data_IF_501894171701
#
_entry.id   IF_501894171701
#
_cell.length_a   1.000
_cell.length_b   1.000
_cell.length_c   1.000
_cell.angle_alpha   90.00
_cell.angle_beta   90.00
_cell.angle_gamma   90.00
#
_symmetry.space_group_name_H-M   'P 1'
#
loop_
_entity.id
_entity.type
_entity.pdbx_description
1 polymer ?
#
# COMPACT_ATOMS: atom_id res chain seq x y z
N UNK A 1 28.96 40.25 37.87
CA UNK A 1 28.47 40.44 39.48
C UNK A 1 27.39 39.12 39.03
N UNK A 2 27.92 38.05 40.61
CA UNK A 2 26.68 36.76 40.04
C UNK A 2 24.92 37.11 40.22
N UNK A 3 24.15 35.88 39.97
CA UNK A 3 23.16 35.46 40.82
C UNK A 3 22.69 34.18 39.62
N UNK A 4 23.13 33.03 39.40
CA UNK A 4 22.64 31.44 39.59
C UNK A 4 21.64 31.55 39.91
N UNK A 5 20.47 30.86 39.47
CA UNK A 5 19.44 29.71 40.52
C UNK A 5 19.05 29.07 38.94
N UNK A 6 18.78 27.54 38.86
CA UNK A 6 18.78 26.76 38.53
C UNK A 6 17.51 26.53 39.81
N UNK A 7 16.39 25.62 39.52
CA UNK A 7 15.81 24.21 39.74
C UNK A 7 16.11 22.81 39.40
N UNK A 8 16.33 22.21 39.74
CA UNK A 8 16.76 20.70 39.25
C UNK A 8 14.75 20.03 39.81
N UNK A 9 14.37 19.00 39.19
CA UNK A 9 13.23 18.02 39.44
C UNK A 9 13.55 16.92 38.93
N UNK A 10 14.16 16.36 38.97
CA UNK A 10 13.72 14.99 39.57
C UNK A 10 12.71 14.33 38.82
N UNK A 11 13.38 12.77 38.24
CA UNK A 11 13.05 11.56 38.11
C UNK A 11 12.02 10.52 39.28
N UNK A 12 10.82 10.35 38.58
CA UNK A 12 10.12 9.22 39.38
C UNK A 12 10.27 8.48 38.00
N UNK A 13 10.81 7.28 38.53
CA UNK A 13 10.87 5.56 37.80
C UNK A 13 9.71 5.11 38.62
N UNK A 14 8.89 4.30 37.96
CA UNK A 14 8.12 3.49 38.83
C UNK A 14 8.08 2.37 37.95
N UNK A 15 8.65 1.16 37.94
CA UNK A 15 8.84 -0.61 38.12
C UNK A 15 8.61 -1.12 38.94
N UNK A 16 7.34 -2.09 38.59
CA UNK A 16 6.71 -3.16 39.13
C UNK A 16 5.86 -3.37 38.30
N UNK A 17 5.34 -5.12 38.29
CA UNK A 17 6.16 -6.39 39.16
C UNK A 17 5.34 -7.44 37.43
N UNK A 18 6.35 -8.51 37.62
CA UNK A 18 6.52 -9.45 36.79
C UNK A 18 4.90 -10.67 37.00
N UNK A 19 4.80 -11.03 36.10
CA UNK A 19 3.96 -12.17 35.88
C UNK A 19 4.28 -13.51 34.86
N UNK A 20 5.20 -14.39 35.57
CA UNK A 20 5.92 -15.38 34.55
C UNK A 20 4.49 -16.48 35.15
N UNK A 21 4.53 -16.89 34.07
CA UNK A 21 3.32 -18.28 34.12
C UNK A 21 5.03 -19.03 33.64
N UNK A 22 4.98 -20.27 34.33
CA UNK A 22 5.93 -21.20 34.37
C UNK A 22 5.49 -22.62 33.97
N UNK A 23 6.32 -22.93 32.38
CA UNK A 23 6.14 -24.31 31.95
C UNK A 23 6.73 -25.66 33.00
N UNK A 24 5.86 -26.37 33.46
CA UNK A 24 6.17 -27.31 34.19
C UNK A 24 6.05 -28.91 33.15
N UNK A 25 7.17 -29.36 32.87
CA UNK A 25 7.53 -30.68 32.37
C UNK A 25 8.75 -31.18 33.50
N UNK A 26 8.82 -32.18 34.05
CA UNK A 26 9.95 -33.40 33.54
C UNK A 26 8.96 -34.54 33.54
N UNK A 27 10.00 -35.67 32.94
CA UNK A 27 9.71 -36.93 32.69
C UNK A 27 10.30 -37.74 33.44
N UNK A 28 9.91 -38.95 33.39
CA UNK A 28 10.77 -40.00 33.96
C UNK A 28 9.99 -41.67 32.98
N UNK A 29 10.94 -42.60 32.69
CA UNK A 29 10.96 -43.73 31.75
C UNK A 29 10.42 -44.88 32.42
N UNK A 30 10.54 -46.34 31.99
CA UNK A 30 9.87 -46.74 30.43
C UNK A 30 9.49 -48.24 30.67
N UNK A 31 8.70 -48.82 29.08
CA UNK A 31 8.10 -49.97 28.72
C UNK A 31 8.20 -51.26 29.72
N UNK A 32 7.65 -52.42 28.74
CA UNK A 32 8.01 -53.17 27.70
C UNK A 32 6.12 -53.41 27.18
N UNK A 33 6.01 -53.73 25.64
CA UNK A 33 5.28 -54.58 25.66
C UNK A 33 4.27 -55.63 25.49
N UNK A 34 3.38 -56.00 25.30
CA UNK A 34 2.52 -57.01 24.40
C UNK A 34 1.90 -56.89 23.42
N UNK A 35 1.71 -58.53 22.63
CA UNK A 35 0.75 -58.63 21.68
C UNK A 35 -0.19 -59.74 21.94
N UNK A 36 -1.22 -59.17 21.02
CA UNK A 36 -2.10 -60.50 21.34
C UNK A 36 -3.43 -59.83 19.49
N UNK A 37 -3.05 -61.05 18.63
CA UNK A 37 -4.52 -61.00 17.43
C UNK A 37 -5.79 -62.14 18.30
N UNK A 38 -6.65 -62.18 17.61
CA UNK A 38 -7.34 -62.66 16.83
C UNK A 38 -8.37 -62.71 15.83
N UNK A 39 -8.02 -63.06 14.77
CA UNK A 39 -8.39 -64.12 13.67
C UNK A 39 -9.92 -64.98 14.07
N UNK A 40 -10.65 -64.49 12.59
CA UNK A 40 -11.73 -65.83 12.37
C UNK A 40 -13.14 -64.59 11.58
N UNK A 41 -12.79 -64.79 10.31
CA UNK A 41 -13.48 -65.98 9.08
C UNK A 41 -14.84 -65.26 9.61
N UNK A 42 -15.85 -65.00 8.55
CA UNK A 42 -16.44 -65.87 7.78
C UNK A 42 -16.91 -65.01 6.08
N UNK A 43 -16.85 -65.46 4.68
CA UNK A 43 -17.40 -65.14 3.58
C UNK A 43 -19.13 -65.67 3.52
N UNK A 44 -19.70 -64.50 2.97
CA UNK A 44 -20.97 -65.23 1.83
C UNK A 44 -20.79 -64.37 1.13
N UNK A 45 -20.92 -64.66 -0.26
CA UNK A 45 -21.10 -64.18 -1.49
C UNK A 45 -22.71 -64.56 -1.67
N UNK A 46 -23.31 -63.54 -2.70
CA UNK A 46 -23.88 -63.46 -3.45
C UNK A 46 -23.70 -63.20 -4.90
N UNK A 47 -24.49 -63.90 -6.08
CA UNK A 47 -24.14 -64.29 -7.07
C UNK A 47 -25.15 -63.40 -8.16
N UNK A 48 -25.19 -63.22 -9.26
CA UNK A 48 -25.89 -62.81 -10.72
C UNK A 48 -26.96 -61.41 -10.18
N UNK A 49 -26.48 -60.03 -11.28
CA UNK A 49 -27.04 -60.41 -12.66
C UNK A 49 -26.56 -59.08 -13.62
N UNK A 50 -26.64 -59.06 -14.26
CA UNK A 50 -25.86 -57.94 -15.08
C UNK A 50 -27.28 -56.84 -15.23
N UNK A 51 -26.82 -56.01 -15.72
CA UNK A 51 -27.36 -54.21 -16.52
C UNK A 51 -26.64 -53.60 -16.95
N UNK A 52 -27.09 -53.18 -18.13
CA UNK A 52 -26.31 -52.54 -19.20
C UNK A 52 -26.29 -51.08 -18.82
N UNK A 53 -25.27 -50.30 -18.35
CA UNK A 53 -25.38 -48.77 -18.65
C UNK A 53 -24.02 -48.29 -18.16
N UNK A 54 -22.93 -48.58 -19.04
CA UNK A 54 -21.55 -47.83 -19.16
C UNK A 54 -21.69 -46.09 -19.34
N UNK A 55 -21.61 -45.50 -18.16
CA UNK A 55 -21.59 -44.01 -18.24
C UNK A 55 -20.13 -43.39 -18.92
N UNK A 56 -20.39 -43.38 -20.30
CA UNK A 56 -19.15 -42.80 -21.09
C UNK A 56 -18.17 -41.78 -20.33
N UNK A 57 -16.91 -41.93 -20.06
CA UNK A 57 -16.12 -41.09 -19.40
C UNK A 57 -15.94 -39.70 -19.67
N UNK A 58 -16.52 -38.93 -18.65
CA UNK A 58 -17.05 -37.29 -19.07
C UNK A 58 -15.73 -36.98 -19.42
N UNK A 59 -15.62 -36.40 -20.67
CA UNK A 59 -14.65 -35.54 -20.90
C UNK A 59 -14.48 -34.13 -19.87
N UNK A 60 -13.61 -33.96 -19.52
CA UNK A 60 -13.12 -33.20 -18.14
C UNK A 60 -13.05 -31.89 -19.34
N UNK A 61 -13.70 -30.75 -19.10
CA UNK A 61 -13.18 -29.90 -20.07
C UNK A 61 -11.82 -29.41 -19.43
N UNK A 62 -10.92 -29.44 -20.77
CA UNK A 62 -9.33 -28.60 -20.53
C UNK A 62 -9.51 -27.36 -20.45
N UNK A 63 -9.77 -26.98 -19.15
CA UNK A 63 -9.22 -25.39 -18.55
C UNK A 63 -8.12 -25.27 -18.44
N UNK A 64 -7.41 -25.22 -19.50
CA UNK A 64 -6.25 -24.46 -19.50
C UNK A 64 -6.07 -23.28 -20.72
N UNK A 65 -6.67 -22.14 -19.60
CA UNK A 65 -6.74 -21.13 -19.73
C UNK A 65 -5.08 -20.37 -19.74
N UNK A 66 -4.94 -19.53 -20.62
CA UNK A 66 -4.08 -19.48 -21.11
C UNK A 66 -3.54 -18.23 -19.93
N UNK A 67 -2.48 -17.48 -19.18
CA UNK A 67 -1.95 -17.02 -18.34
C UNK A 67 -3.25 -15.68 -18.62
N UNK A 68 -3.73 -14.85 -17.80
CA UNK A 68 -4.53 -13.72 -18.15
C UNK A 68 -3.42 -12.60 -17.84
N UNK A 69 -2.62 -12.09 -18.82
CA UNK A 69 -1.91 -11.02 -18.68
C UNK A 69 -2.55 -9.85 -17.89
N UNK A 70 -2.01 -9.52 -16.80
CA UNK A 70 -2.65 -8.52 -15.84
C UNK A 70 -3.05 -7.29 -16.47
N UNK A 71 -4.06 -6.35 -16.57
CA UNK A 71 -4.43 -5.45 -17.52
C UNK A 71 -3.32 -4.29 -16.75
N UNK A 72 -2.49 -3.96 -17.10
CA UNK A 72 -1.47 -2.66 -16.87
C UNK A 72 -2.41 -1.57 -16.43
N UNK A 73 -2.68 -0.20 -15.78
CA UNK A 73 -2.81 0.96 -15.66
C UNK A 73 -2.32 1.67 -16.76
N UNK A 74 -3.16 3.04 -17.03
CA UNK A 74 -2.59 3.76 -18.38
C UNK A 74 -3.04 5.21 -17.38
N UNK A 75 -1.69 5.90 -17.83
CA UNK A 75 -2.08 7.50 -17.17
C UNK A 75 -3.39 8.25 -17.31
N UNK A 76 -4.13 7.76 -18.93
CA UNK A 76 -5.07 8.37 -19.07
C UNK A 76 -6.32 8.13 -18.77
N UNK A 77 -6.09 6.77 -17.83
CA UNK A 77 -7.54 6.41 -16.92
C UNK A 77 -7.74 7.51 -15.80
N UNK A 78 -6.55 8.17 -15.02
CA UNK A 78 -6.57 8.71 -13.80
C UNK A 78 -7.46 9.99 -13.98
N UNK A 79 -7.06 10.34 -15.18
CA UNK A 79 -8.17 11.50 -15.08
C UNK A 79 -9.68 11.54 -15.41
N UNK A 80 -10.16 10.26 -15.09
CA UNK A 80 -11.77 10.30 -14.39
C UNK A 80 -11.16 8.79 -13.63
N UNK A 81 -10.50 9.08 -12.28
CA UNK A 81 -10.43 8.07 -11.73
C UNK A 81 -11.11 9.12 -10.15
N UNK A 82 -11.34 8.77 -9.15
CA UNK A 82 -11.75 8.77 -7.77
C UNK A 82 -10.98 8.85 -7.10
N UNK A 83 -10.41 10.12 -6.23
CA UNK A 83 -9.87 10.46 -5.36
C UNK A 83 -10.34 10.47 -3.94
N UNK A 84 -9.68 9.14 -2.85
CA UNK A 84 -10.19 8.49 -1.83
C UNK A 84 -11.11 7.46 -1.70
N UNK A 85 -11.33 6.63 -1.11
CA UNK A 85 -12.87 5.81 -1.29
C UNK A 85 -13.35 5.48 0.56
N UNK A 86 -14.03 4.61 0.78
CA UNK A 86 -14.71 4.40 1.83
C UNK A 86 -13.86 3.94 3.02
N UNK A 87 -12.62 3.86 2.93
CA UNK A 87 -11.72 3.61 3.72
C UNK A 87 -10.53 4.19 4.01
N UNK A 88 -9.99 4.88 2.93
CA UNK A 88 -9.02 5.67 3.27
C UNK A 88 -9.80 7.41 1.97
N UNK A 89 -9.33 7.97 2.71
CA UNK A 89 -9.75 9.71 2.53
C UNK A 89 -8.76 10.51 1.49
N UNK A 90 -9.12 11.05 1.14
CA UNK A 90 -8.30 11.86 0.04
C UNK A 90 -7.98 13.58 0.84
N UNK A 91 -6.72 13.82 1.56
CA UNK A 91 -6.85 15.13 2.20
C UNK A 91 -7.90 15.04 3.72
N UNK A 92 -8.21 14.17 3.43
CA UNK A 92 -9.21 14.75 4.82
C UNK A 92 -10.75 14.97 4.19
N UNK A 93 -10.87 14.51 3.20
CA UNK A 93 -12.10 15.35 2.65
C UNK A 93 -12.86 13.77 3.13
N UNK A 94 -14.48 14.16 3.49
CA UNK A 94 -15.37 13.19 3.83
C UNK A 94 -15.98 11.98 2.69
N UNK A 95 -16.00 12.50 1.50
CA UNK A 95 -16.59 12.10 0.86
C UNK A 95 -15.69 11.82 -0.24
N UNK A 96 -15.53 10.38 -1.33
CA UNK A 96 -14.51 10.56 -2.38
C UNK A 96 -14.77 11.73 -3.89
N UNK A 97 -13.74 11.99 -4.01
CA UNK A 97 -13.77 12.99 -5.15
C UNK A 97 -13.72 12.16 -6.47
N UNK A 98 -14.66 12.46 -7.69
CA UNK A 98 -14.66 12.05 -8.62
C UNK A 98 -14.01 13.17 -9.67
N UNK A 99 -12.64 12.88 -10.59
CA UNK A 99 -12.55 13.99 -11.72
C UNK A 99 -12.87 13.66 -12.79
N UNK A 100 -12.68 14.69 -13.35
CA UNK A 100 -13.31 15.00 -14.85
C UNK A 100 -12.42 15.60 -15.45
N UNK A 101 -11.61 14.91 -16.33
CA UNK A 101 -10.28 15.13 -17.33
C UNK A 101 -9.31 15.79 -16.45
N UNK A 102 -9.45 15.14 -15.36
CA UNK A 102 -7.94 15.30 -14.37
C UNK A 102 -8.44 16.33 -13.19
N UNK A 103 -9.68 16.99 -13.35
CA UNK A 103 -9.98 18.15 -12.20
C UNK A 103 -11.17 17.47 -11.33
N UNK A 104 -11.23 18.36 -10.57
CA UNK A 104 -12.31 18.44 -9.70
C UNK A 104 -12.11 19.61 -9.01
N UNK A 105 -13.69 20.63 -8.78
CA UNK A 105 -14.26 21.65 -8.31
C UNK A 105 -15.10 21.79 -7.56
N UNK A 106 -14.28 21.98 -5.71
CA UNK A 106 -15.59 21.64 -5.28
C UNK A 106 -16.47 23.23 -4.66
N UNK A 107 -17.78 22.83 -4.38
CA UNK A 107 -18.00 24.06 -3.63
C UNK A 107 -17.53 25.27 -2.79
N UNK A 108 -16.83 24.55 -2.16
CA UNK A 108 -15.74 25.36 -1.16
C UNK A 108 -14.78 26.24 -1.53
N UNK A 109 -14.83 26.21 -3.55
CA UNK A 109 -14.00 27.11 -3.82
C UNK A 109 -12.34 26.05 -3.99
N UNK A 110 -12.22 24.96 -3.64
CA UNK A 110 -11.03 24.25 -3.58
C UNK A 110 -11.13 23.64 -4.77
N UNK A 111 -9.71 23.85 -5.66
CA UNK A 111 -9.91 22.94 -6.84
C UNK A 111 -8.62 21.60 -6.62
N UNK A 112 -8.74 21.00 -7.47
CA UNK A 112 -8.25 20.00 -7.47
C UNK A 112 -8.15 19.24 -8.77
N UNK A 113 -6.55 19.20 -9.73
CA UNK A 113 -5.91 18.81 -10.39
C UNK A 113 -4.63 17.59 -10.92
N UNK A 114 -4.92 16.78 -11.51
CA UNK A 114 -4.19 15.61 -11.22
C UNK A 114 -3.06 16.51 -12.66
N UNK A 115 -1.23 16.36 -12.21
CA UNK A 115 -0.59 17.34 -13.06
C UNK A 115 0.40 16.05 -13.44
N UNK A 116 1.38 16.35 -14.25
CA UNK A 116 2.16 15.55 -14.97
C UNK A 116 3.43 15.98 -14.36
N UNK A 117 4.77 14.88 -14.35
CA UNK A 117 4.45 12.95 -14.90
C UNK A 117 3.49 12.62 -14.48
N UNK A 118 3.44 11.39 -14.94
CA UNK A 118 2.42 9.97 -14.15
C UNK A 118 3.63 8.87 -14.67
N UNK A 119 3.29 8.22 -13.60
CA UNK A 119 4.58 6.56 -13.82
C UNK A 119 3.33 5.49 -13.53
N UNK A 120 3.62 4.43 -14.47
CA UNK A 120 3.09 2.81 -14.25
C UNK A 120 4.18 2.29 -13.88
N UNK A 121 3.41 1.22 -12.94
CA UNK A 121 4.93 0.27 -12.19
C UNK A 121 4.23 -0.33 -11.15
N UNK A 122 4.86 -1.22 -11.04
CA UNK A 122 4.58 -2.78 -10.48
C UNK A 122 5.04 -2.14 -8.59
N UNK A 123 4.42 -1.38 -7.54
CA UNK A 123 4.48 -0.94 -6.25
C UNK A 123 4.14 -1.39 -5.05
N UNK A 124 2.83 -2.63 -5.69
CA UNK A 124 2.36 -3.38 -4.83
C UNK A 124 2.74 -4.79 -4.30
N UNK A 125 3.72 -5.43 -5.66
CA UNK A 125 4.28 -6.48 -5.60
C UNK A 125 3.42 -7.89 -5.96
N UNK A 126 2.23 -7.09 -6.72
CA UNK A 126 1.64 -8.31 -7.52
C UNK A 126 1.26 -8.21 -8.67
N UNK A 127 2.11 -8.24 -8.94
CA UNK A 127 2.46 -8.53 -10.86
C UNK A 127 1.25 -7.78 -11.33
N UNK A 128 0.76 -6.67 -11.19
CA UNK A 128 -0.09 -5.43 -11.85
C UNK A 128 0.63 -4.30 -12.09
N UNK A 129 0.48 -3.44 -12.97
CA UNK A 129 1.35 -2.51 -12.95
C UNK A 129 -0.03 -1.24 -12.39
N UNK A 130 0.11 -0.78 -11.15
CA UNK A 130 0.29 0.08 -10.71
C UNK A 130 0.27 1.35 -11.14
N UNK A 131 -0.16 2.74 -10.73
CA UNK A 131 -0.12 4.40 -11.17
C UNK A 131 0.30 5.10 -10.14
N UNK A 132 1.22 6.04 -9.97
CA UNK A 132 1.69 7.32 -9.16
C UNK A 132 1.40 8.84 -9.95
N UNK A 133 0.45 9.82 -9.77
CA UNK A 133 0.93 10.85 -10.06
C UNK A 133 0.59 11.80 -8.53
N UNK A 134 1.52 12.93 -9.86
CA UNK A 134 1.23 14.56 -8.98
C UNK A 134 -0.39 14.86 -8.92
N UNK A 135 -0.77 15.54 -7.97
CA UNK A 135 -1.98 16.32 -7.04
C UNK A 135 -1.94 17.19 -7.46
N UNK A 136 -2.15 18.73 -7.85
CA UNK A 136 -2.18 20.22 -6.88
C UNK A 136 -3.59 20.67 -6.27
N UNK A 137 -3.37 20.27 -5.12
CA UNK A 137 -4.47 21.26 -4.25
C UNK A 137 -4.41 22.77 -4.20
N UNK A 138 -5.41 23.36 -4.66
CA UNK A 138 -5.91 24.55 -4.65
C UNK A 138 -7.00 24.89 -4.11
N UNK A 139 -6.30 25.58 -2.61
CA UNK A 139 -7.65 25.93 -2.00
C UNK A 139 -8.43 27.43 -1.96
N UNK A 140 -8.03 27.84 -2.90
CA UNK A 140 -8.40 29.22 -3.35
C UNK A 140 -7.35 30.28 -2.28
N UNK A 141 -6.62 30.14 -1.84
CA UNK A 141 -5.37 30.76 -0.84
C UNK A 141 -4.38 31.21 -1.93
N UNK A 142 -3.36 31.85 -1.13
CA UNK A 142 -1.86 31.67 -2.34
C UNK A 142 -1.03 30.54 -2.05
N UNK A 143 -1.67 29.80 -1.34
CA UNK A 143 -0.75 27.82 -1.35
C UNK A 143 -0.79 27.40 -2.60
N UNK A 144 -0.13 26.70 -3.06
CA UNK A 144 -0.44 25.32 -4.00
C UNK A 144 0.21 24.35 -3.38
N UNK A 145 -0.79 23.81 -2.99
CA UNK A 145 0.14 22.03 -2.36
C UNK A 145 0.02 21.05 -3.07
N UNK A 146 0.97 20.20 -3.19
CA UNK A 146 1.19 19.26 -3.79
C UNK A 146 1.29 17.97 -2.98
N UNK A 147 0.64 17.28 -3.76
CA UNK A 147 0.34 15.33 -3.19
C UNK A 147 1.56 14.67 -4.24
N UNK A 148 1.61 13.11 -4.00
CA UNK A 148 2.06 12.21 -4.80
C UNK A 148 0.26 11.19 -4.37
N UNK A 149 -0.13 11.38 -4.95
CA UNK A 149 -0.79 9.79 -4.99
C UNK A 149 -0.57 8.52 -5.90
N UNK A 150 -1.14 7.32 -5.09
CA UNK A 150 -0.83 6.00 -5.57
C UNK A 150 -2.19 5.63 -6.05
N UNK A 151 -2.85 4.95 -7.16
CA UNK A 151 -3.57 4.05 -7.82
C UNK A 151 -3.10 2.63 -7.90
N UNK A 152 -3.71 1.99 -6.60
CA UNK A 152 -3.65 0.58 -7.28
C UNK A 152 -4.26 -0.16 -8.56
N UNK A 153 -3.77 -0.95 -9.11
CA UNK A 153 -4.70 -1.95 -10.02
C UNK A 153 -5.46 -2.92 -9.69
N UNK A 154 -6.57 -2.92 -10.05
CA UNK A 154 -7.79 -3.99 -9.68
C UNK A 154 -8.23 -4.41 -11.20
N UNK A 155 -8.13 -5.24 -11.77
CA UNK A 155 -8.53 -5.48 -12.72
C UNK A 155 -8.43 -4.52 -14.03
N UNK A 156 -7.71 -3.65 -13.97
CA UNK A 156 -7.06 -3.04 -14.88
C UNK A 156 -8.12 -1.38 -14.77
N UNK A 157 -8.32 -1.39 -13.73
CA UNK A 157 -9.06 -0.30 -13.23
C UNK A 157 -8.40 0.76 -12.10
N UNK A 158 -7.89 1.78 -12.03
CA UNK A 158 -7.34 2.82 -10.58
C UNK A 158 -8.00 2.38 -9.76
N UNK A 159 -7.54 2.16 -8.63
CA UNK A 159 -8.55 2.44 -7.03
C UNK A 159 -7.46 3.08 -6.31
N UNK A 160 -8.15 3.98 -5.44
CA UNK A 160 -7.28 5.04 -4.77
C UNK A 160 -6.19 4.08 -3.86
N UNK A 161 -5.39 4.46 -3.33
CA UNK A 161 -4.88 3.58 -2.39
C UNK A 161 -4.48 4.41 -1.17
N UNK A 162 -3.46 5.03 -1.82
CA UNK A 162 -2.74 6.59 -0.56
C UNK A 162 -2.50 8.26 -1.21
N UNK A 163 -2.16 8.94 -0.71
CA UNK A 163 -1.21 10.05 -0.96
C UNK A 163 -0.23 10.57 0.22
N UNK A 164 0.41 11.21 -0.53
CA UNK A 164 1.89 11.86 1.04
C UNK A 164 1.47 13.22 0.33
N UNK A 165 1.59 14.48 1.13
CA UNK A 165 2.06 15.86 0.85
C UNK A 165 3.14 16.35 0.53
N UNK A 166 3.92 16.69 -0.47
CA UNK A 166 5.02 16.75 -0.53
C UNK A 166 5.37 18.72 -0.21
N UNK A 167 4.11 19.68 0.07
CA UNK A 167 4.21 21.03 0.79
C UNK A 167 3.77 21.82 -0.19
N UNK A 168 3.61 22.96 0.02
CA UNK A 168 3.43 23.78 -0.45
C UNK A 168 4.35 24.43 -1.78
N UNK A 169 4.39 24.57 -2.93
CA UNK A 169 4.75 25.01 -4.05
C UNK A 169 5.79 24.04 -4.35
N UNK A 170 5.79 23.48 -4.54
CA UNK A 170 6.45 21.81 -4.65
C UNK A 170 6.57 21.26 -6.26
N UNK A 171 6.38 21.85 -7.24
CA UNK A 171 6.47 21.14 -8.91
C UNK A 171 6.93 20.20 -8.76
N UNK A 172 6.15 18.95 -9.35
CA UNK A 172 6.94 17.62 -9.78
C UNK A 172 7.75 17.59 -10.73
N UNK A 173 8.92 17.42 -11.23
CA UNK A 173 9.37 17.37 -12.42
C UNK A 173 9.20 16.01 -13.10
N UNK A 174 9.53 14.96 -12.28
CA UNK A 174 9.95 13.49 -12.83
C UNK A 174 9.11 12.73 -11.62
N UNK A 175 8.51 11.89 -12.14
CA UNK A 175 7.84 10.18 -11.21
C UNK A 175 8.62 8.93 -12.26
N UNK A 176 9.06 8.06 -11.06
CA UNK A 176 9.24 7.01 -12.01
C UNK A 176 8.85 5.49 -10.74
N UNK A 177 8.37 4.35 -11.12
CA UNK A 177 8.11 3.03 -9.99
C UNK A 177 9.38 2.48 -10.90
N UNK A 178 10.09 1.64 -9.94
CA UNK A 178 10.60 0.05 -10.30
C UNK A 178 11.12 -0.47 -9.31
N UNK A 179 11.37 -1.49 -9.01
CA UNK A 179 11.55 -2.30 -8.09
C UNK A 179 10.89 -2.27 -6.70
N UNK A 180 9.61 -2.38 -6.74
CA UNK A 180 8.59 -1.71 -6.05
C UNK A 180 9.03 -0.60 -5.18
N UNK A 181 9.66 0.19 -6.01
CA UNK A 181 9.63 1.83 -5.06
C UNK A 181 9.55 2.87 -5.88
N UNK A 182 9.21 4.32 -5.53
CA UNK A 182 8.70 5.18 -6.23
C UNK A 182 9.84 6.30 -6.33
N UNK A 183 10.18 6.86 -7.25
CA UNK A 183 11.05 7.76 -7.33
C UNK A 183 10.49 9.27 -8.23
N UNK A 184 10.36 10.37 -7.12
CA UNK A 184 10.15 11.43 -7.39
C UNK A 184 11.10 12.38 -7.37
N UNK A 185 11.35 13.05 -8.39
CA UNK A 185 11.89 14.47 -8.03
C UNK A 185 11.00 15.80 -8.04
N UNK A 186 11.28 16.83 -7.64
CA UNK A 186 10.34 18.04 -7.42
C UNK A 186 11.05 19.45 -6.75
N UNK A 187 10.69 20.18 -6.94
CA UNK A 187 11.09 21.53 -6.53
C UNK A 187 10.84 22.04 -5.42
N UNK A 188 11.41 22.58 -4.47
CA UNK A 188 11.26 22.80 -3.31
C UNK A 188 11.77 23.56 -1.89
N UNK A 189 11.84 24.46 -1.19
CA UNK A 189 12.78 24.87 -0.22
C UNK A 189 13.34 24.77 0.66
N UNK A 190 14.74 25.31 1.41
CA UNK A 190 15.24 24.86 2.58
C UNK A 190 13.96 25.00 3.57
N UNK A 191 14.47 23.92 4.70
CA UNK A 191 13.08 23.67 5.42
C UNK A 191 13.12 24.90 6.62
N UNK A 192 14.30 25.93 7.02
CA UNK A 192 14.01 27.15 7.27
C UNK A 192 13.81 28.68 6.55
N UNK A 193 13.79 28.23 4.64
CA UNK A 193 13.30 29.72 4.06
C UNK A 193 11.68 29.87 3.99
N UNK A 194 11.74 30.75 3.34
CA UNK A 194 10.22 31.37 3.13
C UNK A 194 9.54 30.49 2.27
N UNK A 195 7.97 30.25 2.26
CA UNK A 195 7.27 29.53 1.55
C UNK A 195 7.05 29.90 -0.22
N UNK A 196 7.75 31.07 -0.21
CA UNK A 196 8.00 31.56 -1.44
C UNK A 196 9.01 31.18 -1.83
N UNK A 197 9.88 30.67 -1.38
CA UNK A 197 11.28 30.60 -2.10
C UNK A 197 11.58 29.16 -3.24
N UNK A 198 11.66 28.84 -3.75
CA UNK A 198 11.95 27.46 -4.61
C UNK A 198 13.17 27.50 -4.77
N UNK A 199 14.19 26.78 -4.05
CA UNK A 199 15.53 27.16 -4.22
C UNK A 199 16.71 25.48 -3.84
N UNK A 200 15.64 24.56 -4.22
CA UNK A 200 16.11 23.00 -3.47
C UNK A 200 15.78 22.20 -4.52
N UNK A 201 16.05 21.20 -5.44
CA UNK A 201 15.55 20.46 -6.47
C UNK A 201 15.94 19.12 -5.55
N UNK A 202 14.80 18.42 -4.88
CA UNK A 202 14.83 17.14 -4.86
C UNK A 202 14.73 15.69 -4.85
N UNK A 203 15.43 14.58 -4.87
CA UNK A 203 14.66 13.59 -5.15
C UNK A 203 14.67 12.38 -4.04
N UNK A 204 13.68 12.21 -3.95
CA UNK A 204 13.07 10.83 -3.02
C UNK A 204 12.71 10.31 -3.41
N UNK A 205 13.04 8.92 -2.20
CA UNK A 205 12.10 7.74 -3.04
C UNK A 205 11.41 6.82 -1.85
N UNK A 206 10.25 6.91 -2.02
CA UNK A 206 8.88 6.03 -1.23
C UNK A 206 9.10 4.78 -1.82
N UNK A 207 8.36 4.42 -0.31
CA UNK A 207 8.20 2.51 -0.40
C UNK A 207 6.93 2.49 -0.11
N UNK A 208 5.79 1.57 -0.43
CA UNK A 208 4.50 1.20 0.05
C UNK A 208 4.88 0.67 1.15
N UNK A 209 4.43 1.08 2.65
CA UNK A 209 4.79 -0.02 3.66
C UNK A 209 2.91 0.41 4.15
N UNK A 210 2.22 -0.94 4.28
CA UNK A 210 0.90 -0.94 4.38
C UNK A 210 -0.46 -0.43 3.22
N UNK A 211 -0.94 0.96 3.94
CA UNK A 211 -1.49 1.69 3.25
C UNK A 211 -0.69 2.93 2.82
N UNK A 212 0.77 3.25 3.12
CA UNK A 212 1.18 4.14 3.07
C UNK A 212 2.21 4.56 2.15
N UNK A 213 1.96 5.79 1.82
CA UNK A 213 3.89 5.79 0.94
C UNK A 213 4.52 6.36 1.83
N UNK A 214 5.86 6.01 2.32
CA UNK A 214 6.66 5.98 3.25
C UNK A 214 7.97 6.85 2.75
N UNK A 215 8.40 7.82 2.52
CA UNK A 215 9.63 8.10 2.30
C UNK A 215 11.27 7.50 3.09
N UNK A 216 11.86 7.05 2.32
CA UNK A 216 12.74 6.10 2.79
C UNK A 216 14.08 6.91 2.71
N UNK A 217 14.19 7.70 1.43
CA UNK A 217 15.67 8.38 1.49
C UNK A 217 15.07 9.39 0.29
N UNK A 218 15.96 10.47 1.04
CA UNK A 218 16.17 11.76 -0.68
C UNK A 218 17.55 12.45 -0.73
N UNK A 219 17.92 12.74 -1.46
CA UNK A 219 18.92 13.74 -1.89
C UNK A 219 18.42 15.12 -2.46
N UNK A 220 18.80 16.24 -1.68
CA UNK A 220 18.83 17.55 -2.55
C UNK A 220 20.34 17.92 -3.16
N UNK A 221 19.91 18.83 -4.16
CA UNK A 221 20.55 19.65 -4.64
C UNK A 221 20.12 21.40 -4.70
N UNK A 222 20.90 21.87 -5.16
CA UNK A 222 20.50 23.26 -5.44
C UNK A 222 19.81 23.54 -6.61
N UNK A 223 18.85 24.31 -6.96
CA UNK A 223 18.04 24.65 -7.64
C UNK A 223 18.23 26.38 -7.92
N UNK A 224 18.88 26.94 -9.28
CA UNK A 224 18.21 28.08 -9.45
C UNK A 224 17.18 28.15 -10.79
N UNK A 225 16.44 28.76 -10.43
CA UNK A 225 15.51 29.06 -11.45
C UNK A 225 15.96 29.71 -13.07
#
# INVERSE_FOLDING_TARGET
>A
MRRTLLPVAALALVAALSGCVTINTPADDPDPAASAQPTGSTVSVNDETADPDDPAPSAVPDTSGAPATLRALTCAQLKTAVLGNGSERYNGYPEPIPLVDGMWSGEDGTVVHIQQPCAIGDLTGDDAADALVPVLMDGGGTGKFWQIVMYGNIDGKPVYVTMVDIGDRTPVESVSIKSRRATVVYLTRPEDASSAEVAVRRTAVYELSGSRLVEISHTDAPYTP
#
